data_IF_939059140534
#
_entry.id   IF_939059140534
#
_cell.length_a   1.000
_cell.length_b   1.000
_cell.length_c   1.000
_cell.angle_alpha   90.00
_cell.angle_beta   90.00
_cell.angle_gamma   90.00
#
_symmetry.space_group_name_H-M   'P 1'
#
loop_
_entity.id
_entity.type
_entity.pdbx_description
1 polymer ?
#
# COMPACT_ATOMS: atom_id res chain seq x y z
N UNK A 1 -67.84 -20.17 48.37
CA UNK A 1 -66.23 -20.57 48.65
C UNK A 1 -65.51 -20.15 47.09
N UNK A 2 -65.14 -18.95 46.78
CA UNK A 2 -64.58 -19.09 45.43
C UNK A 2 -62.67 -19.16 45.71
N UNK A 3 -62.71 -20.16 45.11
CA UNK A 3 -61.25 -20.11 44.95
C UNK A 3 -60.36 -19.21 44.46
N UNK A 4 -59.26 -18.29 44.68
CA UNK A 4 -58.66 -17.05 44.12
C UNK A 4 -57.72 -17.85 43.57
N UNK A 5 -57.68 -17.49 41.98
CA UNK A 5 -56.34 -18.08 41.22
C UNK A 5 -55.01 -17.52 41.08
N UNK A 6 -54.87 -16.38 42.02
CA UNK A 6 -53.60 -15.84 42.23
C UNK A 6 -52.53 -16.43 43.09
N UNK A 7 -53.02 -17.19 43.88
CA UNK A 7 -52.48 -17.62 45.21
C UNK A 7 -52.06 -19.48 45.18
N UNK A 8 -51.49 -19.38 44.30
CA UNK A 8 -50.57 -20.47 44.01
C UNK A 8 -48.95 -20.19 44.71
N UNK A 9 -49.03 -21.01 45.94
CA UNK A 9 -48.06 -20.87 46.73
C UNK A 9 -46.85 -22.25 45.82
N UNK A 10 -46.37 -21.08 45.17
CA UNK A 10 -44.96 -21.64 44.01
C UNK A 10 -43.90 -22.62 45.00
N UNK A 11 -44.48 -22.92 46.26
CA UNK A 11 -43.56 -23.83 47.11
C UNK A 11 -43.89 -25.05 46.80
N UNK A 12 -44.50 -25.68 46.18
CA UNK A 12 -45.26 -26.94 45.78
C UNK A 12 -43.83 -28.09 45.97
N UNK A 13 -43.83 -29.20 46.72
CA UNK A 13 -43.03 -29.98 46.42
C UNK A 13 -42.80 -30.10 45.08
N UNK A 14 -41.63 -29.97 44.43
CA UNK A 14 -40.96 -29.97 43.24
C UNK A 14 -41.30 -31.49 43.27
N UNK A 15 -41.66 -32.54 41.85
CA UNK A 15 -41.28 -33.71 42.09
C UNK A 15 -39.78 -34.47 41.76
N UNK A 16 -39.13 -35.51 42.69
CA UNK A 16 -37.45 -35.45 42.95
C UNK A 16 -37.30 -35.68 41.99
N UNK A 17 -36.33 -34.64 41.14
CA UNK A 17 -35.81 -34.91 39.64
C UNK A 17 -36.09 -33.94 38.57
N UNK A 18 -36.91 -32.95 39.24
CA UNK A 18 -36.99 -32.13 38.15
C UNK A 18 -35.91 -31.07 37.99
N UNK A 19 -35.41 -30.51 38.83
CA UNK A 19 -34.14 -29.46 39.61
C UNK A 19 -32.75 -30.43 38.50
N UNK A 20 -32.81 -31.83 38.50
CA UNK A 20 -31.47 -32.04 37.41
C UNK A 20 -31.92 -32.03 36.12
N UNK A 21 -33.06 -32.15 36.39
CA UNK A 21 -33.97 -31.85 34.37
C UNK A 21 -33.00 -30.72 33.74
N UNK A 22 -33.22 -29.34 34.76
CA UNK A 22 -33.02 -27.93 34.23
C UNK A 22 -32.04 -28.06 34.31
N UNK A 23 -30.94 -28.38 35.15
CA UNK A 23 -29.68 -28.45 35.21
C UNK A 23 -28.82 -28.76 33.78
N UNK A 24 -29.25 -30.42 33.56
CA UNK A 24 -28.90 -30.74 32.71
C UNK A 24 -29.21 -30.27 31.22
N UNK A 25 -30.40 -29.54 30.95
CA UNK A 25 -30.75 -29.10 29.66
C UNK A 25 -29.92 -27.31 29.66
N UNK A 26 -29.40 -26.91 31.19
CA UNK A 26 -28.83 -25.43 31.04
C UNK A 26 -27.32 -25.80 30.46
N UNK A 27 -26.31 -27.08 31.18
CA UNK A 27 -25.06 -27.58 30.47
C UNK A 27 -25.04 -28.10 29.08
N UNK A 28 -26.45 -28.83 28.40
CA UNK A 28 -26.42 -28.93 26.99
C UNK A 28 -26.47 -26.97 26.29
N UNK A 29 -27.00 -26.47 26.46
CA UNK A 29 -27.08 -25.40 26.37
C UNK A 29 -25.92 -24.50 25.97
N UNK A 30 -25.22 -24.63 27.11
CA UNK A 30 -23.70 -23.59 27.94
C UNK A 30 -22.69 -24.15 26.50
N UNK A 31 -22.69 -25.30 26.68
CA UNK A 31 -21.78 -26.08 25.55
C UNK A 31 -22.00 -25.89 24.08
N UNK A 32 -23.22 -25.83 23.46
CA UNK A 32 -23.21 -25.44 22.41
C UNK A 32 -22.86 -24.21 21.90
N UNK A 33 -23.48 -22.86 23.22
CA UNK A 33 -23.12 -21.38 23.20
C UNK A 33 -21.47 -21.37 23.24
N UNK A 34 -20.66 -22.25 23.83
CA UNK A 34 -19.33 -21.83 23.97
C UNK A 34 -18.89 -22.49 22.70
N UNK A 35 -19.20 -23.50 22.21
CA UNK A 35 -18.55 -24.43 21.10
C UNK A 35 -18.82 -22.75 19.13
N UNK A 36 -19.97 -22.57 19.84
CA UNK A 36 -20.33 -21.26 18.65
C UNK A 36 -19.57 -20.40 18.61
N UNK A 37 -18.83 -19.78 19.79
CA UNK A 37 -18.23 -18.75 20.04
C UNK A 37 -16.24 -18.98 19.41
N UNK A 38 -15.89 -20.33 20.04
CA UNK A 38 -14.93 -20.88 19.40
C UNK A 38 -14.63 -20.90 18.24
N UNK A 39 -15.89 -21.24 16.99
CA UNK A 39 -15.43 -21.51 15.78
C UNK A 39 -15.53 -20.10 15.22
N UNK A 40 -16.07 -19.33 15.53
CA UNK A 40 -16.17 -17.93 15.03
C UNK A 40 -15.00 -16.76 14.84
N UNK A 41 -14.39 -17.56 16.39
CA UNK A 41 -12.76 -16.84 16.80
C UNK A 41 -11.86 -17.03 16.01
N UNK A 42 -12.26 -18.81 15.87
CA UNK A 42 -10.92 -19.58 15.16
C UNK A 42 -11.37 -19.45 13.23
N UNK A 43 -12.08 -18.74 13.37
CA UNK A 43 -12.26 -18.11 11.67
C UNK A 43 -11.81 -17.09 11.57
N UNK A 44 -12.06 -16.23 12.03
CA UNK A 44 -11.59 -14.83 12.18
C UNK A 44 -9.75 -14.91 11.75
N UNK A 45 -9.32 -15.66 12.73
CA UNK A 45 -7.79 -15.90 13.29
C UNK A 45 -7.26 -16.52 11.65
N UNK A 46 -7.96 -17.32 11.56
CA UNK A 46 -7.03 -18.26 10.37
C UNK A 46 -7.18 -17.11 8.87
N UNK A 47 -8.55 -16.19 8.83
CA UNK A 47 -8.62 -15.62 7.51
C UNK A 47 -7.37 -14.14 7.28
N UNK A 48 -7.31 -13.56 9.04
CA UNK A 48 -5.93 -12.83 9.58
C UNK A 48 -4.61 -13.31 8.83
N UNK A 49 -3.92 -14.70 9.38
CA UNK A 49 -2.75 -15.25 8.98
C UNK A 49 -2.80 -14.98 7.34
N UNK A 50 -3.91 -15.82 6.63
CA UNK A 50 -3.69 -15.88 4.94
C UNK A 50 -3.67 -14.51 4.37
N UNK A 51 -4.55 -13.26 5.11
CA UNK A 51 -4.33 -11.98 4.30
C UNK A 51 -2.72 -11.27 4.38
N UNK A 52 -2.12 -11.91 6.00
CA UNK A 52 -1.01 -11.41 5.83
C UNK A 52 0.36 -12.25 5.18
N UNK A 53 0.07 -13.69 4.65
CA UNK A 53 1.02 -14.27 4.01
C UNK A 53 0.95 -13.80 2.52
N UNK A 54 -0.59 -13.25 1.80
CA UNK A 54 -0.29 -12.60 0.25
C UNK A 54 0.47 -11.34 0.30
N UNK A 55 0.68 -10.49 1.45
CA UNK A 55 0.57 -9.23 1.48
C UNK A 55 1.84 -8.77 1.48
N UNK A 56 2.27 -9.83 2.53
CA UNK A 56 3.92 -9.87 2.65
C UNK A 56 4.90 -10.83 1.55
N UNK A 57 3.67 -11.43 0.68
CA UNK A 57 4.41 -12.38 -0.10
C UNK A 57 4.77 -11.15 -1.68
N UNK A 58 4.11 -10.58 -2.13
CA UNK A 58 3.95 -9.65 -2.98
C UNK A 58 5.10 -8.28 -2.76
N UNK A 59 4.81 -8.11 -1.31
CA UNK A 59 5.99 -6.87 -1.02
C UNK A 59 7.46 -7.44 -1.12
N UNK A 60 7.67 -8.99 -1.10
CA UNK A 60 8.93 -9.32 -1.49
C UNK A 60 9.09 -9.64 -2.70
N UNK A 61 8.21 -10.32 -3.72
CA UNK A 61 8.00 -10.03 -4.83
C UNK A 61 8.36 -9.24 -5.73
N UNK A 62 7.88 -8.11 -5.75
CA UNK A 62 8.63 -6.35 -6.26
C UNK A 62 10.18 -6.12 -5.97
N UNK A 63 10.43 -6.39 -4.86
CA UNK A 63 11.66 -6.12 -4.61
C UNK A 63 12.80 -7.14 -5.51
N UNK A 64 12.20 -8.01 -6.40
CA UNK A 64 13.78 -8.98 -7.97
C UNK A 64 13.35 -7.86 -8.90
N UNK A 65 12.22 -6.85 -9.03
CA UNK A 65 12.20 -6.65 -10.33
C UNK A 65 12.91 -5.07 -10.46
N UNK A 66 14.07 -5.80 -11.60
CA UNK A 66 15.05 -5.10 -11.47
C UNK A 66 14.72 -3.61 -12.50
N UNK A 67 14.71 -2.56 -12.61
CA UNK A 67 14.29 -1.32 -12.98
C UNK A 67 15.63 -0.52 -13.66
N UNK A 68 15.91 -0.39 -14.55
CA UNK A 68 17.01 0.61 -14.94
C UNK A 68 18.41 -0.20 -14.39
N UNK A 69 18.58 -1.37 -14.24
CA UNK A 69 19.47 -2.30 -13.54
C UNK A 69 19.99 -2.28 -11.88
N UNK A 70 18.89 -1.64 -11.42
CA UNK A 70 18.78 -1.51 -10.10
C UNK A 70 17.36 -1.95 -9.24
N UNK A 71 17.54 -2.58 -8.25
CA UNK A 71 16.22 -2.98 -7.33
C UNK A 71 15.44 -2.14 -6.53
N UNK A 72 14.15 -2.57 -6.61
CA UNK A 72 13.48 -1.13 -5.49
C UNK A 72 14.14 -0.86 -4.13
N UNK A 73 14.65 -1.72 -3.75
CA UNK A 73 15.48 -1.74 -2.14
C UNK A 73 16.37 -1.14 -2.48
N UNK A 74 17.49 -1.00 -3.38
CA UNK A 74 18.77 0.12 -3.98
C UNK A 74 18.02 0.97 -4.01
N UNK A 75 17.12 1.16 -5.04
CA UNK A 75 16.58 2.81 -5.16
C UNK A 75 16.23 3.81 -4.33
N UNK A 76 15.30 2.55 -3.10
CA UNK A 76 15.10 3.26 -2.24
C UNK A 76 16.08 3.99 -0.73
N UNK A 77 17.16 3.28 -1.08
CA UNK A 77 18.09 2.98 -0.27
C UNK A 77 18.93 4.62 -0.93
N UNK A 78 18.89 4.94 -1.99
CA UNK A 78 19.52 6.11 -2.67
C UNK A 78 18.59 7.09 -2.77
N UNK A 79 17.40 7.34 -2.31
CA UNK A 79 16.64 8.45 -2.47
C UNK A 79 17.03 9.67 -1.81
N UNK A 80 17.97 9.72 -0.77
CA UNK A 80 18.07 10.84 -0.43
C UNK A 80 19.22 11.41 -1.30
N UNK A 81 20.22 10.46 -1.39
CA UNK A 81 21.47 10.93 -2.33
C UNK A 81 21.20 11.57 -3.65
N UNK A 82 20.12 11.13 -4.49
CA UNK A 82 19.43 11.22 -5.55
C UNK A 82 18.79 12.82 -5.32
N UNK A 83 17.93 12.99 -4.12
CA UNK A 83 17.40 14.59 -3.73
C UNK A 83 18.53 15.49 -3.76
N UNK A 84 19.83 15.14 -3.27
CA UNK A 84 20.64 16.22 -2.90
C UNK A 84 20.99 16.45 -4.40
N UNK A 85 21.35 15.47 -5.16
CA UNK A 85 21.75 15.25 -6.95
C UNK A 85 20.37 16.44 -7.30
N UNK A 86 19.35 15.89 -7.07
CA UNK A 86 18.25 17.06 -7.86
C UNK A 86 18.56 18.91 -7.23
N UNK A 87 18.83 18.86 -6.15
CA UNK A 87 18.40 19.99 -5.31
C UNK A 87 19.31 20.88 -5.02
N UNK A 88 20.31 19.84 -5.49
CA UNK A 88 21.97 20.82 -5.26
C UNK A 88 22.60 20.90 -6.15
N UNK A 89 22.25 20.44 -7.52
CA UNK A 89 22.95 20.48 -8.81
C UNK A 89 24.58 19.71 -8.66
N UNK A 90 24.58 19.27 -7.19
CA UNK A 90 25.55 18.92 -6.66
C UNK A 90 26.20 17.16 -8.26
N UNK A 91 27.37 17.81 -8.99
CA UNK A 91 27.38 16.36 -9.35
C UNK A 91 27.75 14.60 -8.69
N UNK A 92 27.02 14.01 -8.86
CA UNK A 92 26.87 12.75 -8.52
C UNK A 92 28.38 11.96 -8.63
N UNK A 93 28.59 11.49 -7.98
CA UNK A 93 30.50 10.63 -7.97
C UNK A 93 30.15 9.59 -8.81
N UNK A 94 29.01 9.10 -8.72
CA UNK A 94 28.56 7.80 -9.71
C UNK A 94 27.38 8.10 -10.89
N UNK A 95 28.17 8.38 -12.16
CA UNK A 95 27.32 9.13 -13.59
C UNK A 95 26.23 7.43 -13.42
N UNK A 96 26.59 6.72 -13.56
CA UNK A 96 26.01 5.20 -13.60
C UNK A 96 24.68 4.93 -12.51
N UNK A 97 24.82 5.58 -11.20
CA UNK A 97 23.90 5.46 -10.55
C UNK A 97 22.83 6.44 -10.84
N UNK A 98 22.66 8.20 -11.15
CA UNK A 98 21.69 8.52 -10.92
C UNK A 98 21.35 8.43 -12.42
N UNK A 99 21.78 7.72 -13.87
CA UNK A 99 20.83 7.43 -14.47
C UNK A 99 20.23 5.60 -14.80
N UNK A 100 20.69 4.89 -13.87
CA UNK A 100 19.91 4.21 -13.17
C UNK A 100 18.93 4.16 -12.36
N UNK A 101 18.87 4.89 -11.31
CA UNK A 101 17.69 5.63 -10.90
C UNK A 101 16.40 6.47 -11.50
N UNK A 102 17.34 7.32 -12.34
CA UNK A 102 16.37 8.52 -13.55
C UNK A 102 15.52 6.97 -14.38
N UNK A 103 16.52 5.85 -14.58
CA UNK A 103 15.33 5.03 -15.24
C UNK A 103 14.28 4.01 -14.49
N UNK A 104 15.03 3.60 -13.31
CA UNK A 104 13.97 2.97 -12.19
C UNK A 104 12.61 3.68 -11.77
N UNK A 105 12.90 5.36 -11.66
CA UNK A 105 12.05 6.00 -11.13
C UNK A 105 10.97 6.29 -12.46
N UNK A 106 10.99 6.24 -13.90
CA UNK A 106 10.65 6.71 -14.73
C UNK A 106 9.57 4.62 -15.59
N UNK A 107 10.33 4.21 -15.13
CA UNK A 107 9.55 2.65 -15.10
C UNK A 107 8.52 2.06 -13.69
N UNK A 108 9.15 2.42 -12.45
CA UNK A 108 8.29 1.94 -11.61
C UNK A 108 7.49 2.77 -10.98
N UNK A 109 6.25 2.38 -11.08
CA UNK A 109 5.51 4.22 -10.44
C UNK A 109 4.98 3.46 -9.48
N UNK A 110 5.71 2.64 -8.01
CA UNK A 110 5.65 2.95 -6.48
C UNK A 110 6.47 3.55 -6.30
N UNK A 111 8.16 2.96 -6.47
CA UNK A 111 8.80 3.82 -6.25
C UNK A 111 8.97 5.26 -6.57
N UNK A 112 8.28 5.62 -7.89
CA UNK A 112 8.29 6.90 -7.96
C UNK A 112 6.66 7.75 -7.41
N UNK A 113 6.12 6.84 -6.78
CA UNK A 113 5.16 7.57 -5.54
C UNK A 113 5.31 7.87 -4.14
N UNK A 114 6.59 6.62 -3.82
CA UNK A 114 6.80 6.75 -2.64
C UNK A 114 8.21 8.53 -2.99
N UNK A 115 9.17 8.31 -3.78
CA UNK A 115 9.83 9.06 -4.18
C UNK A 115 9.37 10.99 -4.05
N UNK A 116 7.63 10.93 -4.85
CA UNK A 116 6.99 11.89 -4.77
C UNK A 116 6.29 12.60 -3.69
N UNK A 117 6.01 11.16 -2.70
CA UNK A 117 5.26 11.66 -1.27
C UNK A 117 6.80 12.31 -0.07
N UNK A 118 8.01 11.96 -0.42
CA UNK A 118 8.83 12.08 0.13
C UNK A 118 9.52 13.21 -0.03
N UNK A 119 9.67 13.66 -1.28
CA UNK A 119 10.37 15.13 -2.06
C UNK A 119 9.03 15.43 -3.00
N UNK A 120 8.12 16.30 -2.44
CA UNK A 120 7.29 16.88 -3.78
C UNK A 120 7.85 17.97 -4.61
N UNK A 121 7.89 17.87 -5.46
CA UNK A 121 7.71 19.24 -6.79
C UNK A 121 9.50 18.61 -7.29
N UNK A 122 10.31 18.32 -6.41
CA UNK A 122 11.95 17.96 -7.26
C UNK A 122 12.01 17.20 -8.71
N UNK A 123 10.98 16.22 -8.47
CA UNK A 123 10.63 15.48 -10.02
C UNK A 123 10.02 16.33 -11.15
N UNK A 124 9.44 17.40 -10.39
CA UNK A 124 8.65 18.12 -11.28
C UNK A 124 9.07 19.46 -12.08
N UNK A 125 10.18 19.65 -10.97
CA UNK A 125 11.24 20.63 -11.45
C UNK A 125 13.12 19.81 -12.12
N UNK A 126 12.79 18.63 -12.11
CA UNK A 126 13.82 18.04 -12.37
C UNK A 126 13.64 17.68 -14.05
N UNK A 127 12.12 17.49 -14.53
CA UNK A 127 11.05 17.05 -15.43
C UNK A 127 11.43 18.31 -16.83
N UNK A 128 10.58 19.72 -15.89
CA UNK A 128 11.04 20.82 -16.18
C UNK A 128 12.26 21.46 -16.94
N UNK A 129 13.29 21.61 -16.02
CA UNK A 129 14.59 21.84 -16.52
C UNK A 129 15.42 20.98 -17.81
N UNK A 130 15.12 19.94 -17.88
CA UNK A 130 14.85 19.18 -19.02
C UNK A 130 14.37 18.99 -20.50
N UNK A 131 12.90 19.49 -19.99
CA UNK A 131 11.45 19.70 -20.90
C UNK A 131 11.82 21.37 -21.66
N UNK A 132 12.88 21.97 -21.30
CA UNK A 132 13.57 23.34 -21.82
C UNK A 132 13.97 22.57 -23.40
N UNK A 133 13.19 22.78 -24.12
CA UNK A 133 13.86 22.94 -25.84
C UNK A 133 14.88 23.98 -25.83
N UNK A 134 16.00 23.30 -26.17
CA UNK A 134 17.09 24.60 -26.25
C UNK A 134 15.48 24.73 -27.58
N UNK A 135 15.31 25.74 -27.90
CA UNK A 135 15.19 27.11 -28.96
C UNK A 135 16.24 27.38 -29.72
N UNK A 136 16.84 26.26 -30.04
CA UNK A 136 17.77 26.69 -31.52
C UNK A 136 17.29 28.46 -31.74
N UNK A 137 17.98 29.16 -31.29
CA UNK A 137 18.16 30.47 -32.13
C UNK A 137 18.35 29.86 -33.69
N UNK A 138 16.69 30.39 -34.49
CA UNK A 138 17.02 30.36 -36.11
C UNK A 138 18.42 31.59 -36.10
N UNK A 139 19.10 30.42 -36.66
CA UNK A 139 20.17 31.58 -37.40
C UNK A 139 19.53 32.42 -38.30
N UNK A 140 19.75 33.81 -38.12
CA UNK A 140 19.79 34.67 -38.99
C UNK A 140 20.20 34.55 -40.79
N UNK A 141 19.79 33.79 -41.66
CA UNK A 141 19.71 33.35 -43.03
C UNK A 141 19.94 34.63 -43.69
N UNK A 142 21.03 35.34 -43.94
CA UNK A 142 22.06 36.46 -44.83
C UNK A 142 22.15 35.68 -46.25
N UNK A 143 20.78 36.20 -46.70
CA UNK A 143 20.06 36.01 -48.28
C UNK A 143 20.96 37.13 -48.66
N UNK A 144 21.85 36.43 -49.59
CA UNK A 144 22.98 37.11 -50.54
C UNK A 144 22.09 36.94 -51.88
N UNK A 145 21.45 38.61 -51.84
CA UNK A 145 20.96 38.64 -53.13
C UNK A 145 22.43 39.17 -54.01
N UNK A 146 21.75 37.89 -54.88
CA UNK A 146 23.42 38.52 -56.39
C UNK A 146 22.15 38.71 -57.68
N UNK A 147 22.38 39.69 -57.56
CA UNK A 147 21.83 40.53 -58.96
C UNK A 147 22.38 40.28 -60.17
N UNK A 148 22.53 39.80 -61.28
CA UNK A 148 23.28 39.83 -62.83
C UNK A 148 22.70 41.39 -63.24
N UNK A 149 23.79 42.16 -63.69
CA UNK A 149 23.67 43.31 -64.84
C UNK A 149 23.51 42.69 -65.99
N UNK A 150 22.14 43.25 -66.76
CA UNK A 150 22.06 43.43 -67.62
C UNK A 150 23.00 44.34 -68.76
N UNK A 151 24.26 43.64 -69.60
CA UNK A 151 24.47 44.77 -71.13
C UNK A 151 23.96 44.13 -72.28
#
# INVERSE_FOLDING_TARGET
MLCNPNEHDDWADCSPGELSRMVHTLDAARERARNKKMLQVGMFGMLFVAAGIIVAGSFLAQSRLEHGGITCAECQAHFVEYHRHLAELEVLRDANLTTSMANHLAECRLCRAQFNQAYPGVLEGAVSAFARPAMRNPLPMLAIANQPALY
#
